data_IF_304167319105
#
_entry.id   IF_304167319105
#
_cell.length_a   1.000
_cell.length_b   1.000
_cell.length_c   1.000
_cell.angle_alpha   90.00
_cell.angle_beta   90.00
_cell.angle_gamma   90.00
#
_symmetry.space_group_name_H-M   'P 1'
#
loop_
_entity.id
_entity.type
_entity.pdbx_description
1 polymer ?
#
# COMPACT_ATOMS: atom_id res chain seq x y z
N UNK A 1 -12.04 -45.30 -3.60
CA UNK A 1 -10.88 -44.51 -3.24
C UNK A 1 -10.39 -44.26 -4.30
N UNK A 2 -9.75 -43.31 -5.19
CA UNK A 2 -10.07 -41.88 -4.65
C UNK A 2 -11.19 -41.02 -5.82
N UNK A 3 -11.46 -39.97 -5.34
CA UNK A 3 -11.96 -38.82 -6.08
C UNK A 3 -11.28 -37.74 -6.28
N UNK A 4 -11.60 -36.57 -7.00
CA UNK A 4 -11.13 -34.94 -7.12
C UNK A 4 -9.46 -34.97 -8.11
N UNK A 5 -9.33 -34.03 -8.61
CA UNK A 5 -9.96 -32.62 -9.61
C UNK A 5 -8.95 -32.57 -10.90
N UNK A 6 -9.21 -32.37 -11.62
CA UNK A 6 -9.42 -30.95 -12.71
C UNK A 6 -8.02 -30.21 -12.72
N UNK A 7 -8.20 -29.71 -14.22
CA UNK A 7 -7.43 -28.74 -14.75
C UNK A 7 -6.96 -27.35 -13.77
N UNK A 8 -5.77 -26.72 -14.18
CA UNK A 8 -6.02 -25.83 -14.95
C UNK A 8 -4.63 -25.48 -15.22
N UNK A 9 -3.19 -25.11 -16.05
CA UNK A 9 -2.80 -24.30 -16.48
C UNK A 9 -1.80 -23.61 -15.47
N UNK A 10 -0.11 -23.78 -15.20
CA UNK A 10 1.17 -23.13 -15.23
C UNK A 10 0.74 -21.72 -16.07
N UNK A 11 0.69 -20.60 -15.26
CA UNK A 11 1.48 -19.66 -15.70
C UNK A 11 2.80 -19.50 -14.99
N UNK A 12 3.38 -18.49 -16.06
CA UNK A 12 4.81 -17.94 -16.12
C UNK A 12 5.54 -18.00 -14.93
N UNK A 13 6.31 -18.15 -14.35
CA UNK A 13 7.13 -17.98 -13.34
C UNK A 13 8.04 -17.09 -14.77
N UNK A 14 7.99 -16.25 -14.42
CA UNK A 14 9.35 -15.16 -15.15
C UNK A 14 10.27 -14.57 -13.36
N UNK A 15 11.40 -15.54 -13.30
CA UNK A 15 12.02 -15.07 -11.87
C UNK A 15 13.14 -13.98 -12.32
N UNK A 16 12.72 -12.31 -11.27
CA UNK A 16 13.82 -12.02 -11.11
C UNK A 16 15.22 -11.92 -11.41
N UNK A 17 16.01 -10.88 -12.00
CA UNK A 17 17.67 -10.56 -11.90
C UNK A 17 17.66 -9.16 -11.44
N UNK A 18 18.94 -8.46 -10.74
CA UNK A 18 19.64 -8.15 -9.92
C UNK A 18 20.24 -7.19 -9.42
N UNK A 19 20.06 -6.73 -8.33
CA UNK A 19 20.99 -5.47 -7.74
C UNK A 19 22.20 -4.93 -7.90
N UNK A 20 23.41 -3.62 -7.88
CA UNK A 20 23.50 -3.03 -6.59
C UNK A 20 23.84 -1.70 -6.55
N UNK A 21 23.98 -1.17 -5.68
CA UNK A 21 24.61 -0.44 -5.12
C UNK A 21 24.24 1.48 -4.34
N UNK A 22 25.15 0.90 -2.71
CA UNK A 22 23.96 2.08 -1.79
C UNK A 22 25.27 3.28 -1.93
N UNK A 23 24.08 4.36 -1.86
CA UNK A 23 25.20 5.84 -1.31
C UNK A 23 24.02 6.47 -0.51
N UNK A 24 24.57 6.00 1.09
CA UNK A 24 23.66 6.59 1.71
C UNK A 24 24.09 8.16 1.91
N UNK A 25 23.61 9.33 1.70
CA UNK A 25 23.83 10.49 2.33
C UNK A 25 22.96 11.19 2.93
N UNK A 26 23.20 11.53 4.55
CA UNK A 26 22.63 12.85 4.93
C UNK A 26 21.45 12.98 5.90
N UNK A 27 21.43 12.11 7.29
CA UNK A 27 19.80 12.68 7.77
C UNK A 27 20.92 13.86 8.51
N UNK A 28 20.00 14.71 8.01
CA UNK A 28 20.22 16.01 8.76
C UNK A 28 19.09 16.15 10.43
N UNK A 29 19.38 15.79 11.35
CA UNK A 29 18.94 15.86 12.35
C UNK A 29 18.54 17.22 12.86
N UNK A 30 16.87 17.14 12.73
CA UNK A 30 16.54 18.85 13.30
C UNK A 30 15.23 18.07 14.00
N UNK A 31 15.25 18.17 15.42
CA UNK A 31 14.60 18.12 16.21
C UNK A 31 13.96 19.71 16.57
N UNK A 32 12.74 20.05 15.85
CA UNK A 32 11.80 21.10 16.16
C UNK A 32 10.47 20.73 15.19
N UNK A 33 9.40 20.38 15.20
CA UNK A 33 8.09 20.98 15.66
C UNK A 33 7.00 20.38 16.55
N UNK A 34 6.32 20.26 17.33
CA UNK A 34 4.89 19.73 18.33
C UNK A 34 3.77 19.97 17.27
N UNK A 35 3.99 20.37 16.15
CA UNK A 35 3.03 20.23 14.83
C UNK A 35 2.89 20.39 13.76
N UNK A 36 3.51 19.19 13.27
CA UNK A 36 3.74 18.98 11.30
C UNK A 36 2.11 18.60 11.26
N UNK A 37 1.46 19.17 11.06
CA UNK A 37 0.53 19.08 10.22
C UNK A 37 0.62 18.95 8.87
N UNK A 38 1.48 18.12 8.64
CA UNK A 38 1.47 17.81 7.52
C UNK A 38 0.22 17.72 6.55
N UNK A 39 -0.21 18.06 5.60
CA UNK A 39 -1.49 17.99 4.69
C UNK A 39 -1.76 16.72 4.57
N UNK A 40 -2.87 16.57 5.00
CA UNK A 40 -3.25 14.93 5.04
C UNK A 40 -4.15 14.73 3.59
N UNK A 41 -3.30 14.49 3.00
CA UNK A 41 -3.61 13.55 1.40
C UNK A 41 -4.78 12.68 1.56
N UNK A 42 -6.18 12.96 1.28
CA UNK A 42 -6.71 11.73 1.33
C UNK A 42 -6.88 11.63 -0.16
N UNK A 43 -7.51 10.00 -0.47
CA UNK A 43 -7.87 9.43 -1.75
C UNK A 43 -9.14 8.28 -1.36
N UNK A 44 -9.65 7.87 -2.15
CA UNK A 44 -10.65 7.04 -2.39
C UNK A 44 -10.16 6.19 -2.77
N UNK A 45 -10.63 4.89 -2.63
CA UNK A 45 -10.20 3.97 -3.47
C UNK A 45 -11.28 3.33 -4.71
N UNK A 46 -10.59 3.47 -5.63
CA UNK A 46 -11.57 2.89 -6.92
C UNK A 46 -11.30 1.36 -7.08
N UNK A 47 -10.59 1.21 -6.89
CA UNK A 47 -10.67 -0.67 -7.13
C UNK A 47 -10.37 -1.57 -5.59
N UNK A 48 -10.73 -2.61 -6.01
CA UNK A 48 -10.31 -3.83 -4.79
C UNK A 48 -9.14 -4.16 -5.07
N UNK A 49 -8.21 -4.38 -3.49
CA UNK A 49 -6.94 -4.61 -3.35
C UNK A 49 -6.65 -5.77 -2.47
N UNK A 50 -6.66 -6.83 -2.85
CA UNK A 50 -5.94 -7.61 -1.44
C UNK A 50 -4.23 -8.15 -1.78
N UNK A 51 -3.96 -8.10 -0.24
CA UNK A 51 -2.51 -7.99 0.14
C UNK A 51 -2.20 -9.30 -0.34
N UNK A 52 -1.00 -8.94 -1.13
CA UNK A 52 0.39 -10.19 -1.41
C UNK A 52 1.07 -10.49 -0.40
N UNK A 53 1.43 -9.03 0.35
CA UNK A 53 3.05 -9.19 1.32
C UNK A 53 1.69 -8.71 2.45
N UNK A 54 2.79 -8.92 4.21
CA UNK A 54 2.10 -8.43 5.32
C UNK A 54 2.46 -7.28 5.56
N UNK A 55 3.00 -6.11 4.34
CA UNK A 55 3.24 -4.84 4.79
C UNK A 55 1.88 -3.97 3.95
N UNK A 56 1.30 -4.56 3.21
CA UNK A 56 0.59 -4.17 2.39
C UNK A 56 -1.09 -4.27 2.70
N UNK A 57 -1.29 -2.93 2.65
CA UNK A 57 -2.66 -2.53 2.89
C UNK A 57 -4.10 -3.21 2.16
N UNK A 58 -4.97 -3.89 2.47
CA UNK A 58 -6.03 -4.26 2.67
C UNK A 58 -7.08 -2.88 1.48
N UNK A 59 -7.54 -2.52 0.69
CA UNK A 59 -7.91 -1.69 0.42
C UNK A 59 -9.93 -1.96 -0.28
N UNK A 60 -10.57 -1.49 -0.51
CA UNK A 60 -11.91 -1.67 -1.07
C UNK A 60 -12.57 -0.73 -1.96
N UNK A 61 -13.16 -0.70 -2.80
CA UNK A 61 -13.81 0.24 -3.16
C UNK A 61 -14.82 1.34 -2.17
N UNK A 62 -14.55 2.87 -2.52
CA UNK A 62 -15.07 3.90 -1.66
C UNK A 62 -14.29 3.82 -0.26
N UNK A 63 -13.60 2.78 0.19
CA UNK A 63 -12.68 3.64 1.41
C UNK A 63 -11.71 4.77 1.11
N UNK A 64 -11.92 5.18 2.01
CA UNK A 64 -11.00 6.49 2.40
C UNK A 64 -9.96 6.04 3.32
N UNK A 65 -8.72 6.75 2.76
CA UNK A 65 -7.25 6.79 2.58
C UNK A 65 -6.68 7.68 2.99
N UNK A 66 -5.64 7.73 4.64
CA UNK A 66 -5.13 9.24 4.64
C UNK A 66 -3.26 8.67 3.83
N UNK A 67 -2.85 9.56 3.50
CA UNK A 67 -1.84 9.03 2.45
C UNK A 67 -0.74 9.65 2.99
N UNK A 68 0.42 9.06 4.07
CA UNK A 68 1.32 9.26 4.24
C UNK A 68 2.66 9.35 3.60
N UNK A 69 2.57 8.82 2.58
CA UNK A 69 3.93 9.04 1.36
C UNK A 69 3.11 8.21 0.47
N UNK A 70 3.81 8.97 -0.69
CA UNK A 70 3.89 8.57 -2.39
C UNK A 70 5.18 8.01 -3.14
N UNK A 71 5.46 6.77 -3.05
CA UNK A 71 6.74 6.12 -3.34
C UNK A 71 6.87 6.59 -5.10
N UNK A 72 8.27 6.58 -5.36
CA UNK A 72 8.23 7.44 -6.87
C UNK A 72 7.95 5.63 -7.71
N UNK A 73 8.13 4.50 -6.79
CA UNK A 73 7.69 3.16 -7.63
C UNK A 73 6.33 3.15 -8.08
N UNK A 74 5.47 4.08 -7.44
CA UNK A 74 4.09 4.18 -7.74
C UNK A 74 3.35 3.79 -6.89
N UNK A 75 3.77 3.04 -5.83
CA UNK A 75 3.41 2.64 -4.12
C UNK A 75 3.02 3.78 -3.25
N UNK A 76 1.52 3.71 -2.63
CA UNK A 76 1.45 4.94 -1.01
C UNK A 76 1.36 4.20 -0.62
N UNK A 77 1.80 4.54 0.82
CA UNK A 77 1.65 4.34 1.99
C UNK A 77 0.80 4.94 2.40
N UNK A 78 -0.17 4.58 3.08
CA UNK A 78 -1.30 5.06 3.94
C UNK A 78 -1.38 4.63 5.23
N UNK A 79 -2.94 5.15 5.53
CA UNK A 79 -3.76 4.74 6.60
C UNK A 79 -5.20 4.69 6.56
N UNK A 80 -5.83 3.67 6.56
CA UNK A 80 -7.84 3.70 6.55
C UNK A 80 -7.74 4.47 7.33
N UNK A 81 -8.87 5.45 6.94
CA UNK A 81 -10.11 6.15 7.98
C UNK A 81 -10.77 4.83 8.41
N UNK A 82 -10.98 5.18 9.97
CA UNK A 82 -11.87 3.98 10.31
C UNK A 82 -13.37 3.90 9.80
N UNK A 83 -13.03 2.68 9.35
CA UNK A 83 -14.36 1.80 8.98
C UNK A 83 -15.59 1.48 9.68
N UNK A 84 -16.74 1.26 9.24
CA UNK A 84 -17.61 0.78 10.23
C UNK A 84 -17.49 -0.47 10.34
N UNK A 85 -16.44 -1.72 9.59
CA UNK A 85 -16.50 -2.08 9.37
C UNK A 85 -15.75 -3.89 10.39
N UNK A 86 -14.32 -2.88 10.51
CA UNK A 86 -13.48 -3.35 11.30
C UNK A 86 -12.99 -2.03 12.31
N UNK A 87 -12.78 -2.23 13.88
CA UNK A 87 -12.46 -1.42 14.83
C UNK A 87 -11.21 -1.37 15.41
N UNK A 88 -10.41 -2.18 13.91
CA UNK A 88 -8.80 -1.67 14.34
C UNK A 88 -7.97 -0.93 12.87
N UNK A 89 -7.60 -0.16 13.32
CA UNK A 89 -7.32 0.95 12.10
C UNK A 89 -5.54 -0.12 11.39
N UNK A 90 -5.95 -0.23 10.17
CA UNK A 90 -5.01 -1.06 9.19
C UNK A 90 -4.64 -0.04 8.76
N UNK A 91 -3.07 -0.01 8.38
CA UNK A 91 -1.76 0.74 7.53
C UNK A 91 -1.22 -0.15 7.28
N UNK A 92 -0.17 0.65 5.78
CA UNK A 92 0.49 -0.14 5.06
C UNK A 92 0.82 0.43 3.25
N UNK A 93 1.05 -0.21 2.74
CA UNK A 93 1.33 -0.40 1.08
C UNK A 93 0.15 -0.47 0.21
N UNK A 94 -0.29 0.38 -0.90
CA UNK A 94 -1.37 -0.16 -1.89
C UNK A 94 -0.57 0.45 -2.94
N UNK A 95 -1.38 -0.21 -4.30
CA UNK A 95 -0.98 0.48 -5.87
C UNK A 95 -1.50 1.88 -5.89
N UNK A 96 -1.03 3.17 -6.40
CA UNK A 96 -1.62 4.17 -6.00
C UNK A 96 -2.62 4.24 -7.43
N UNK A 97 -2.22 3.67 -7.89
CA UNK A 97 -3.01 3.73 -9.10
C UNK A 97 -4.61 3.52 -9.20
N UNK A 98 -4.59 2.52 -8.13
CA UNK A 98 -6.11 2.03 -7.50
C UNK A 98 -6.83 3.28 -6.72
N UNK A 99 -6.39 4.00 -6.45
CA UNK A 99 -6.86 5.42 -5.94
C UNK A 99 -7.53 6.68 -6.63
N UNK A 100 -7.82 7.60 -6.45
CA UNK A 100 -8.45 8.99 -6.61
C UNK A 100 -7.91 9.67 -5.26
N UNK A 101 -7.17 11.23 -5.72
CA UNK A 101 -6.46 11.82 -4.74
C UNK A 101 -8.14 12.69 -4.33
N UNK A 102 -8.85 13.23 -3.76
CA UNK A 102 -9.50 13.80 -3.05
C UNK A 102 -8.82 15.39 -3.06
N UNK A 103 -9.12 16.16 -3.59
CA UNK A 103 -8.80 17.40 -3.63
C UNK A 103 -9.46 18.30 -2.53
#
# INVERSE_FOLDING_TARGET
ILSEKSHQNERAQISKQTSPDLEQTSIEKTNIIPNLSLPTRKCEVLYDYTPQNPDELEIHVGDIINIIEMCDDGWFCGMMEKSNHDNKMKFGTFPGNYVKLLS
#
